data_IF_671721732226
#
_entry.id   IF_671721732226
#
_cell.length_a   1.000
_cell.length_b   1.000
_cell.length_c   1.000
_cell.angle_alpha   90.00
_cell.angle_beta   90.00
_cell.angle_gamma   90.00
#
_symmetry.space_group_name_H-M   'P 1'
#
loop_
_entity.id
_entity.type
_entity.pdbx_description
1 polymer ?
#
# COMPACT_ATOMS: atom_id res chain seq x y z
N UNK A 1 2.81 -10.93 27.03
CA UNK A 1 3.25 -9.88 26.73
C UNK A 1 4.31 -9.56 26.14
N UNK A 2 4.06 -8.41 25.08
CA UNK A 2 5.66 -8.61 24.37
C UNK A 2 6.37 -7.25 24.74
N UNK A 3 7.67 -7.41 24.75
CA UNK A 3 8.45 -6.16 25.15
C UNK A 3 8.76 -5.24 23.95
N UNK A 4 8.32 -3.53 24.38
CA UNK A 4 8.31 -2.45 23.59
C UNK A 4 10.11 -2.45 23.30
N UNK A 5 10.17 -2.39 22.13
CA UNK A 5 11.73 -2.31 21.19
C UNK A 5 12.04 -1.04 21.48
N UNK A 6 11.25 -0.11 22.06
CA UNK A 6 11.97 1.55 22.25
C UNK A 6 12.66 1.76 23.27
N UNK A 7 11.56 1.72 24.38
CA UNK A 7 11.56 2.02 26.23
C UNK A 7 12.03 1.23 27.01
N UNK A 8 11.94 -0.85 26.43
CA UNK A 8 12.40 -1.99 27.00
C UNK A 8 10.74 -2.49 27.98
N UNK A 9 9.99 -1.81 27.94
CA UNK A 9 8.54 -1.53 29.23
C UNK A 9 8.12 -2.98 28.30
N UNK A 10 7.36 -3.54 29.23
CA UNK A 10 6.67 -4.87 29.59
C UNK A 10 5.49 -4.69 28.47
N UNK A 11 5.04 -3.22 28.63
CA UNK A 11 4.00 -3.17 27.52
C UNK A 11 3.60 -2.99 26.34
N UNK A 12 4.30 -3.59 25.23
CA UNK A 12 4.50 -3.65 23.93
C UNK A 12 3.17 -4.36 23.29
N UNK A 13 2.21 -3.47 23.09
CA UNK A 13 0.81 -3.98 22.72
C UNK A 13 0.24 -3.78 20.85
N UNK A 14 1.26 -2.73 20.72
CA UNK A 14 0.68 -2.47 19.32
C UNK A 14 2.02 -2.36 18.34
N UNK A 15 1.88 -3.11 17.49
CA UNK A 15 3.12 -2.74 16.27
C UNK A 15 2.70 -1.26 15.33
N UNK A 16 4.26 -0.86 15.04
CA UNK A 16 4.17 0.49 13.99
C UNK A 16 4.11 -0.28 12.84
N UNK A 17 3.09 0.69 12.02
CA UNK A 17 2.93 0.86 10.33
C UNK A 17 4.16 0.36 9.88
N UNK A 18 4.80 1.71 10.23
CA UNK A 18 6.25 1.60 9.15
C UNK A 18 7.18 0.99 9.36
N UNK A 19 7.53 0.69 10.88
CA UNK A 19 8.80 -0.08 10.88
C UNK A 19 8.33 -1.01 11.52
N UNK A 20 7.09 -1.76 11.43
CA UNK A 20 6.64 -3.33 12.09
C UNK A 20 7.33 -3.11 13.27
N UNK A 21 8.04 -3.15 14.05
CA UNK A 21 8.67 -3.07 15.44
C UNK A 21 6.95 -2.85 16.41
N UNK A 22 7.47 -3.31 17.79
CA UNK A 22 6.20 -3.74 18.66
C UNK A 22 6.05 -2.35 19.55
N UNK A 23 5.56 -0.94 20.16
CA UNK A 23 5.33 0.11 20.70
C UNK A 23 4.89 -0.13 21.70
N UNK A 24 4.99 0.37 22.99
CA UNK A 24 4.14 0.30 24.16
C UNK A 24 3.17 1.93 23.89
N UNK A 25 1.68 2.36 24.14
CA UNK A 25 1.62 3.16 23.49
C UNK A 25 1.86 4.45 23.89
N UNK A 26 3.07 5.03 25.12
CA UNK A 26 3.61 6.02 25.41
C UNK A 26 4.51 6.11 24.21
N UNK A 27 5.36 5.40 23.43
CA UNK A 27 6.23 5.48 22.03
C UNK A 27 5.49 5.42 21.06
N UNK A 28 3.98 5.41 20.97
CA UNK A 28 3.63 5.73 19.84
C UNK A 28 3.01 7.10 19.75
N UNK A 29 2.78 7.88 18.13
CA UNK A 29 1.55 8.62 18.04
C UNK A 29 0.79 8.61 18.61
N UNK A 30 0.19 10.00 18.84
CA UNK A 30 -1.65 10.24 19.06
C UNK A 30 -2.42 9.30 18.04
N UNK A 31 -2.05 9.61 16.81
CA UNK A 31 -2.78 8.84 15.98
C UNK A 31 -2.70 7.59 15.89
N UNK A 32 -1.70 7.10 17.09
CA UNK A 32 -2.09 5.38 16.89
C UNK A 32 -1.22 5.27 15.35
N UNK A 33 -1.07 5.80 14.50
CA UNK A 33 -0.17 4.89 13.56
C UNK A 33 1.31 4.52 13.03
N UNK A 34 2.23 5.65 13.64
CA UNK A 34 3.58 5.29 13.68
C UNK A 34 4.75 5.85 15.04
N UNK A 35 5.62 4.83 14.90
CA UNK A 35 6.16 5.13 16.34
C UNK A 35 6.92 6.79 16.48
N UNK A 36 6.87 7.52 17.76
CA UNK A 36 7.63 8.89 17.43
C UNK A 36 8.85 8.91 16.74
N UNK A 37 10.30 7.96 16.43
CA UNK A 37 11.01 7.70 16.12
C UNK A 37 11.06 7.92 14.31
N UNK A 38 9.90 7.01 14.16
CA UNK A 38 9.27 6.91 12.53
C UNK A 38 8.76 8.24 12.57
N UNK A 39 8.31 9.05 13.20
CA UNK A 39 7.53 10.02 12.93
C UNK A 39 8.64 11.49 12.86
N UNK A 40 9.72 11.37 13.33
CA UNK A 40 10.72 12.32 13.28
C UNK A 40 11.81 12.19 12.11
N UNK A 41 11.69 11.02 12.01
CA UNK A 41 12.68 10.41 10.66
C UNK A 41 11.59 10.06 9.42
N UNK A 42 10.59 10.96 9.23
CA UNK A 42 9.20 11.08 8.05
C UNK A 42 9.50 9.92 7.51
N UNK A 43 9.78 8.81 7.98
CA UNK A 43 10.20 7.44 7.48
C UNK A 43 8.74 7.04 6.54
N UNK A 44 9.26 7.28 4.87
CA UNK A 44 8.18 6.29 4.13
C UNK A 44 7.84 5.09 3.83
N UNK A 45 6.82 3.91 4.27
CA UNK A 45 6.78 2.52 3.29
C UNK A 45 7.50 2.29 2.19
N UNK A 46 8.45 1.51 2.08
CA UNK A 46 8.84 0.77 1.07
C UNK A 46 7.96 0.03 0.65
N UNK A 47 7.85 0.25 -0.90
CA UNK A 47 7.39 -0.01 -1.97
C UNK A 47 6.94 -1.44 -1.74
N UNK A 48 8.24 -2.11 -1.16
CA UNK A 48 8.01 -3.88 -1.61
C UNK A 48 6.90 -4.46 0.38
N UNK A 49 6.76 -3.58 1.19
CA UNK A 49 5.57 -3.35 2.24
C UNK A 49 4.37 -3.32 1.43
N UNK A 50 4.16 -1.77 0.72
CA UNK A 50 3.05 -1.91 -0.45
C UNK A 50 2.00 -2.61 -0.99
N UNK A 51 3.26 -3.26 -1.64
CA UNK A 51 3.32 -4.21 -2.62
C UNK A 51 2.35 -5.76 -1.57
N UNK A 52 3.36 -5.99 -0.06
CA UNK A 52 2.56 -7.41 0.76
C UNK A 52 1.79 -6.95 0.79
N UNK A 53 1.24 -5.86 1.91
CA UNK A 53 -0.15 -5.35 2.48
C UNK A 53 -1.27 -5.37 0.80
N UNK A 54 -1.21 -4.69 -0.05
CA UNK A 54 -1.48 -4.73 -1.17
C UNK A 54 -2.17 -5.51 -2.10
N UNK A 55 -1.29 -6.76 -2.03
CA UNK A 55 -0.90 -7.87 -3.18
C UNK A 55 -2.42 -8.14 -3.86
N UNK A 56 -3.42 -8.60 -2.88
CA UNK A 56 -4.89 -8.85 -3.49
C UNK A 56 -5.33 -7.75 -4.18
N UNK A 57 -5.37 -6.58 -3.71
CA UNK A 57 -5.81 -5.32 -4.55
C UNK A 57 -4.94 -4.61 -6.13
N UNK A 58 -4.12 -5.06 -5.91
CA UNK A 58 -2.67 -4.91 -7.13
C UNK A 58 -3.38 -6.16 -7.94
N UNK A 59 -3.44 -7.38 -7.40
CA UNK A 59 -3.70 -8.55 -8.31
C UNK A 59 -4.73 -8.46 -8.97
N UNK A 60 -6.22 -7.85 -8.49
CA UNK A 60 -7.24 -7.52 -9.30
C UNK A 60 -6.99 -6.11 -10.28
N UNK A 61 -6.48 -5.47 -9.61
CA UNK A 61 -5.77 -3.83 -11.17
C UNK A 61 -5.19 -4.89 -11.66
N UNK A 62 -4.38 -5.58 -11.44
CA UNK A 62 -3.59 -6.14 -12.94
C UNK A 62 -4.08 -6.91 -13.56
N UNK A 63 -4.97 -7.72 -13.14
CA UNK A 63 -6.05 -8.73 -13.69
C UNK A 63 -7.01 -7.56 -14.38
N UNK A 64 -7.65 -6.86 -14.07
CA UNK A 64 -8.52 -6.07 -15.31
C UNK A 64 -7.60 -5.33 -16.43
N UNK A 65 -6.43 -5.03 -15.90
CA UNK A 65 -5.11 -4.22 -16.58
C UNK A 65 -5.05 -5.35 -17.84
N UNK A 66 -5.04 -6.40 -17.81
CA UNK A 66 -4.82 -7.56 -18.48
C UNK A 66 -5.87 -7.83 -19.29
N UNK A 67 -7.29 -8.24 -18.63
CA UNK A 67 -8.29 -8.48 -19.38
C UNK A 67 -8.73 -6.73 -20.41
N UNK A 68 -8.25 -5.70 -20.21
CA UNK A 68 -8.55 -4.99 -20.91
C UNK A 68 -8.25 -4.61 -22.01
N UNK A 69 -6.97 -4.74 -21.90
CA UNK A 69 -5.49 -5.12 -22.84
C UNK A 69 -5.21 -6.12 -23.67
N UNK A 70 -5.31 -7.15 -23.41
CA UNK A 70 -5.25 -8.51 -23.69
C UNK A 70 -6.41 -9.05 -25.11
N UNK A 71 -7.48 -8.32 -24.77
CA UNK A 71 -8.49 -8.86 -26.15
C UNK A 71 -7.95 -8.06 -27.41
N UNK A 72 -7.15 -7.22 -27.27
CA UNK A 72 -6.89 -5.76 -28.52
C UNK A 72 -6.05 -7.00 -29.52
N UNK A 73 -5.17 -7.90 -29.68
CA UNK A 73 -4.12 -7.92 -30.68
C UNK A 73 -4.94 -9.47 -31.10
N UNK A 74 -5.68 -10.21 -30.01
CA UNK A 74 -6.16 -11.22 -30.77
C UNK A 74 -6.94 -11.91 -30.96
N UNK A 75 -8.15 -10.77 -31.18
CA UNK A 75 -9.76 -11.01 -32.07
C UNK A 75 -8.90 -10.34 -33.46
N UNK A 76 -9.03 -11.32 -34.53
CA UNK A 76 -9.52 -11.31 -35.68
C UNK A 76 -10.54 -9.97 -36.19
N UNK A 77 -10.43 -9.39 -37.20
CA UNK A 77 -11.38 -8.52 -37.77
C UNK A 77 -11.14 -7.37 -37.04
N UNK A 78 -10.82 -7.05 -35.37
CA UNK A 78 -10.44 -5.81 -35.29
C UNK A 78 -10.03 -4.79 -35.79
N UNK A 79 -10.73 -3.28 -35.84
CA UNK A 79 -9.02 -2.53 -36.40
C UNK A 79 -8.32 -2.03 -35.47
N UNK A 80 -7.00 -1.86 -36.14
CA UNK A 80 -6.00 -1.99 -34.93
C UNK A 80 -5.51 -0.78 -34.41
N UNK A 81 -6.54 0.63 -34.73
CA UNK A 81 -6.58 1.79 -33.88
C UNK A 81 -7.37 1.28 -32.60
N UNK A 82 -8.49 0.22 -32.49
CA UNK A 82 -9.12 -0.24 -31.29
C UNK A 82 -8.00 -0.59 -30.19
N UNK A 83 -7.16 -0.87 -30.83
CA UNK A 83 -5.96 -1.97 -29.99
C UNK A 83 -5.09 -0.59 -29.40
N UNK A 84 -4.70 0.91 -29.92
CA UNK A 84 -3.53 1.76 -29.80
C UNK A 84 -4.70 2.28 -28.25
N UNK A 85 -6.20 2.71 -28.98
CA UNK A 85 -7.07 3.35 -28.00
C UNK A 85 -7.09 2.61 -26.63
N UNK A 86 -6.96 1.50 -26.90
CA UNK A 86 -7.09 0.56 -25.54
C UNK A 86 -6.15 0.96 -24.44
N UNK A 87 -5.16 0.30 -24.90
CA UNK A 87 -3.53 0.66 -24.66
C UNK A 87 -3.26 2.01 -23.77
N UNK A 88 -3.77 3.13 -24.51
CA UNK A 88 -3.16 4.61 -24.44
C UNK A 88 -4.53 4.96 -23.23
N UNK A 89 -5.81 4.13 -23.03
CA UNK A 89 -6.93 3.94 -21.92
C UNK A 89 -6.24 3.92 -20.65
N UNK A 90 -5.89 2.46 -20.92
CA UNK A 90 -4.99 1.44 -20.09
C UNK A 90 -4.07 2.56 -19.09
N UNK A 91 -3.17 2.87 -19.92
CA UNK A 91 -1.99 3.75 -19.29
C UNK A 91 -2.61 4.95 -18.56
N UNK A 92 -3.52 5.71 -19.09
CA UNK A 92 -3.94 6.75 -18.47
C UNK A 92 -4.30 6.23 -16.82
N UNK A 93 -5.25 4.81 -16.91
CA UNK A 93 -6.28 4.64 -15.48
C UNK A 93 -5.03 4.39 -14.43
N UNK A 94 -3.59 4.12 -15.20
CA UNK A 94 -2.08 3.57 -13.96
C UNK A 94 -2.11 4.83 -13.46
N UNK A 95 -2.53 6.00 -14.21
CA UNK A 95 -1.59 7.26 -13.25
C UNK A 95 -2.05 7.45 -12.01
N UNK A 96 -3.66 7.28 -11.03
CA UNK A 96 -4.26 7.82 -10.42
C UNK A 96 -4.19 6.32 -9.47
N UNK A 97 -3.99 5.33 -10.02
CA UNK A 97 -3.83 3.89 -9.17
C UNK A 97 -1.97 4.31 -8.57
N UNK A 98 -1.37 4.39 -9.11
CA UNK A 98 0.10 5.31 -8.99
C UNK A 98 0.41 6.09 -7.91
N UNK A 99 -0.57 7.48 -7.70
CA UNK A 99 -1.05 8.55 -6.86
C UNK A 99 -1.23 7.85 -5.72
N UNK A 100 -2.72 7.02 -5.97
CA UNK A 100 -3.06 6.69 -4.86
C UNK A 100 -1.98 5.66 -3.51
N UNK A 101 -0.75 5.15 -4.49
CA UNK A 101 -0.32 3.84 -4.00
C UNK A 101 0.71 4.95 -3.39
N UNK A 102 1.35 6.40 -4.05
CA UNK A 102 1.69 6.86 -3.70
C UNK A 102 1.76 7.38 -2.34
N UNK A 103 0.54 8.21 -2.22
CA UNK A 103 -0.35 8.94 -1.42
C UNK A 103 -0.14 7.77 0.11
N UNK A 104 -0.92 6.26 -0.12
CA UNK A 104 -0.73 5.49 1.09
C UNK A 104 0.70 5.37 1.04
N UNK A 105 1.58 5.13 0.54
CA UNK A 105 3.23 5.52 1.57
C UNK A 105 3.48 6.27 2.56
N UNK A 106 2.69 7.76 2.50
CA UNK A 106 2.53 8.55 3.15
C UNK A 106 2.27 8.26 4.34
N UNK A 107 0.49 8.09 4.08
CA UNK A 107 -0.44 8.36 4.76
C UNK A 107 -1.08 6.54 4.81
N UNK A 108 -1.35 5.93 5.70
CA UNK A 108 -2.07 4.86 5.71
C UNK A 108 -3.30 5.07 6.05
N UNK A 109 -4.51 4.24 5.13
CA UNK A 109 -5.91 4.36 5.59
C UNK A 109 -5.80 3.74 7.24
N UNK A 110 -6.70 4.27 8.04
CA UNK A 110 -7.55 3.96 9.02
C UNK A 110 -7.78 2.16 9.15
N UNK A 111 -8.12 1.71 8.23
CA UNK A 111 -8.39 0.24 8.19
C UNK A 111 -7.05 -0.80 8.38
N UNK A 112 -5.89 -0.18 7.78
CA UNK A 112 -4.74 -0.99 7.94
C UNK A 112 -3.69 -0.60 9.05
N UNK A 113 -4.14 0.40 9.54
CA UNK A 113 -3.99 0.94 11.20
C UNK A 113 -4.25 -0.11 12.33
N UNK A 114 -6.08 -0.18 12.21
CA UNK A 114 -6.73 -1.39 12.89
C UNK A 114 -6.57 -2.98 12.90
N UNK A 115 -6.07 -3.27 11.94
CA UNK A 115 -5.24 -4.25 11.08
C UNK A 115 -4.28 -4.68 12.19
N UNK A 116 -3.44 -3.78 12.97
CA UNK A 116 -2.50 -3.99 13.15
C UNK A 116 -2.34 -3.93 14.69
N UNK A 117 -3.35 -4.06 15.32
CA UNK A 117 -4.35 -4.27 17.04
C UNK A 117 -4.19 -5.64 16.95
N UNK A 118 -4.94 -6.54 16.35
CA UNK A 118 -5.32 -7.91 16.47
C UNK A 118 -4.25 -8.70 16.19
#
# INVERSE_FOLDING_TARGET
MKQCQFCGSSFGERKCYFCEQICCTSCMTDDHSRCKQCFIQKRKLRFSQILKKNKILLGFIGFLWFYTVYPGPFIPGFDPMFYWISLVAAILIMIPICLMLFFWSLNPPAVDIKKTKD
#
